data_IF_804367498234
#
_entry.id   IF_804367498234
#
_cell.length_a   1.000
_cell.length_b   1.000
_cell.length_c   1.000
_cell.angle_alpha   90.00
_cell.angle_beta   90.00
_cell.angle_gamma   90.00
#
_symmetry.space_group_name_H-M   'P 1'
#
loop_
_entity.id
_entity.type
_entity.pdbx_description
1 polymer ?
#
# COMPACT_ATOMS: atom_id res chain seq x y z
N UNK A 1 -9.09 -2.09 6.19
CA UNK A 1 -8.37 -2.18 5.05
C UNK A 1 -7.70 -3.13 4.03
N UNK A 2 -6.49 -3.29 5.20
CA UNK A 2 -5.84 -4.38 5.19
C UNK A 2 -5.99 -6.06 5.27
N UNK A 3 -5.93 -6.68 4.79
CA UNK A 3 -6.10 -8.38 5.30
C UNK A 3 -4.67 -9.25 5.24
N UNK A 4 -4.55 -9.73 6.05
CA UNK A 4 -3.29 -10.70 5.88
C UNK A 4 -3.59 -11.87 5.88
N UNK A 5 -3.15 -12.08 4.73
CA UNK A 5 -3.24 -13.50 3.38
C UNK A 5 -2.05 -13.99 2.97
N UNK A 6 -1.64 -15.18 3.52
CA UNK A 6 -0.18 -16.00 2.71
C UNK A 6 0.86 -15.43 3.43
N UNK A 7 0.91 -14.85 4.76
CA UNK A 7 2.36 -13.82 5.00
C UNK A 7 2.59 -12.61 3.91
N UNK A 8 1.52 -11.83 3.87
CA UNK A 8 1.32 -10.41 3.31
C UNK A 8 0.35 -10.02 3.65
N UNK A 9 0.28 -8.60 3.80
CA UNK A 9 -0.78 -7.70 3.89
C UNK A 9 -1.45 -6.91 2.59
N UNK A 10 -2.93 -7.65 2.42
CA UNK A 10 -2.72 -7.04 1.07
C UNK A 10 -4.91 -5.79 1.08
N UNK A 11 -4.62 -5.21 0.12
CA UNK A 11 -5.67 -4.06 0.09
C UNK A 11 -5.63 -3.79 -1.21
N UNK A 12 -7.04 -3.53 -1.63
CA UNK A 12 -7.53 -3.38 -2.96
C UNK A 12 -7.86 -1.46 -2.84
N UNK A 13 -7.50 -0.60 -3.73
CA UNK A 13 -7.84 0.33 -3.28
C UNK A 13 -8.69 0.68 -4.81
N UNK A 14 -9.94 1.58 -4.75
CA UNK A 14 -10.73 2.18 -6.33
C UNK A 14 -10.76 3.69 -6.11
N UNK A 15 -10.69 4.03 -6.76
CA UNK A 15 -10.54 5.67 -7.18
C UNK A 15 -11.86 6.27 -8.28
N UNK A 16 -12.01 7.44 -8.36
CA UNK A 16 -12.42 8.23 -9.51
C UNK A 16 -12.21 7.81 -10.90
N UNK A 17 -11.13 7.54 -10.94
CA UNK A 17 -10.44 7.75 -12.41
C UNK A 17 -8.84 7.17 -11.79
N UNK A 18 -8.21 7.41 -13.48
CA UNK A 18 -6.82 6.41 -13.07
C UNK A 18 -5.55 7.98 -12.49
N UNK A 19 -6.01 9.49 -12.81
CA UNK A 19 -5.54 10.05 -12.55
C UNK A 19 -5.23 10.37 -10.37
N UNK A 20 -6.46 9.86 -10.33
CA UNK A 20 -6.79 10.30 -8.72
C UNK A 20 -6.03 9.04 -7.95
N UNK A 21 -5.97 8.02 -8.74
CA UNK A 21 -5.35 6.68 -8.40
C UNK A 21 -3.42 6.84 -8.60
N UNK A 22 -3.25 7.32 -9.35
CA UNK A 22 -1.77 7.74 -9.36
C UNK A 22 -1.23 8.66 -8.85
N UNK A 23 -2.03 9.76 -8.49
CA UNK A 23 -1.35 10.86 -7.10
C UNK A 23 -1.77 9.91 -5.97
N UNK A 24 -2.36 9.39 -5.19
CA UNK A 24 -2.78 8.48 -4.43
C UNK A 24 -0.91 7.50 -4.46
N UNK A 25 -0.72 6.80 -5.63
CA UNK A 25 0.23 6.19 -5.63
C UNK A 25 1.68 6.98 -5.13
N UNK A 26 1.86 8.21 -6.27
CA UNK A 26 2.36 9.25 -5.78
C UNK A 26 3.05 9.46 -3.96
N UNK A 27 1.77 9.98 -3.65
CA UNK A 27 1.87 9.90 -2.39
C UNK A 27 2.39 9.06 -2.06
N UNK A 28 1.55 7.98 -1.80
CA UNK A 28 2.52 6.43 -1.11
C UNK A 28 3.94 5.90 -1.25
N UNK A 29 4.04 6.60 -2.36
CA UNK A 29 5.62 6.67 -3.07
C UNK A 29 6.72 7.20 -1.92
N UNK A 30 6.37 8.51 -1.63
CA UNK A 30 7.06 9.50 -0.28
C UNK A 30 7.28 8.70 0.76
N UNK A 31 6.32 8.13 1.30
CA UNK A 31 5.96 7.50 3.11
C UNK A 31 6.65 6.20 2.69
N UNK A 32 6.76 5.15 1.65
CA UNK A 32 7.58 4.21 0.99
C UNK A 32 8.81 4.53 1.11
N UNK A 33 9.21 5.69 0.74
CA UNK A 33 10.76 6.04 0.81
C UNK A 33 11.09 6.48 1.79
N UNK A 34 10.44 7.09 2.86
CA UNK A 34 10.73 7.87 4.14
C UNK A 34 10.66 6.36 5.23
N UNK A 35 10.07 5.40 5.18
CA UNK A 35 10.23 4.67 5.91
C UNK A 35 10.75 3.51 5.35
N UNK A 36 12.04 3.42 4.34
CA UNK A 36 12.69 2.24 3.83
C UNK A 36 11.79 0.97 3.44
N UNK A 37 10.35 1.29 3.19
CA UNK A 37 9.58 -0.29 3.49
C UNK A 37 8.92 -0.06 1.95
N UNK A 38 8.95 -0.80 0.86
CA UNK A 38 8.41 -0.77 -0.42
C UNK A 38 7.10 -1.57 -0.62
N UNK A 39 6.31 -1.05 -1.17
CA UNK A 39 5.03 -2.14 -1.49
C UNK A 39 5.34 -2.56 -2.83
N UNK A 40 4.67 -3.95 -2.66
CA UNK A 40 4.78 -4.82 -3.80
C UNK A 40 3.13 -4.32 -4.41
N UNK A 41 3.14 -3.56 -5.43
CA UNK A 41 1.97 -2.96 -6.08
C UNK A 41 1.45 -3.43 -7.28
N UNK A 42 0.27 -3.27 -8.30
CA UNK A 42 -0.09 -2.97 -9.35
C UNK A 42 -1.29 -1.81 -9.47
N UNK A 43 -1.25 -1.10 -10.48
CA UNK A 43 -2.36 0.04 -10.83
C UNK A 43 -2.86 -0.60 -12.00
N UNK A 44 -4.44 -0.78 -12.22
CA UNK A 44 -5.33 -0.42 -13.73
C UNK A 44 -5.99 0.30 -13.34
N UNK A 45 -5.99 1.05 -14.53
CA UNK A 45 -7.23 2.00 -14.81
C UNK A 45 -7.15 3.08 -12.83
N UNK A 46 -8.26 2.79 -12.63
CA UNK A 46 -8.91 3.22 -10.56
C UNK A 46 -8.68 2.47 -10.24
N UNK A 47 -8.17 1.45 -9.69
CA UNK A 47 -7.82 0.12 -9.17
C UNK A 47 -6.16 0.67 -8.72
N UNK A 48 -6.21 0.41 -7.58
CA UNK A 48 -4.42 -0.14 -6.70
C UNK A 48 -4.52 -1.37 -5.84
N UNK A 49 -3.99 -2.64 -6.41
CA UNK A 49 -4.06 -3.78 -5.28
C UNK A 49 -2.09 -3.60 -4.61
N UNK A 50 -2.51 -3.54 -3.44
CA UNK A 50 -1.61 -3.13 -2.83
C UNK A 50 -0.50 -4.47 -1.56
N UNK A 51 0.33 -5.11 -1.71
CA UNK A 51 0.78 -6.27 -1.16
C UNK A 51 2.47 -5.82 -0.10
N UNK A 52 2.37 -5.68 0.91
CA UNK A 52 3.25 -5.70 2.04
C UNK A 52 3.75 -6.80 2.24
N UNK A 53 5.27 -6.63 2.45
CA UNK A 53 5.55 -8.34 3.32
C UNK A 53 7.00 -7.43 3.64
N UNK A 54 7.41 -8.32 4.67
CA UNK A 54 9.03 -7.81 5.03
C UNK A 54 10.22 -9.25 4.41
N UNK A 55 10.92 -8.76 3.35
CA UNK A 55 11.81 -9.73 2.56
C UNK A 55 12.66 -10.38 3.18
N UNK A 56 13.49 -9.31 4.12
CA UNK A 56 14.42 -9.28 4.78
C UNK A 56 14.56 -10.06 6.31
N UNK A 57 12.76 -10.39 6.41
CA UNK A 57 12.37 -11.08 7.80
C UNK A 57 11.38 -12.89 6.81
N UNK A 58 12.51 -12.94 5.72
CA UNK A 58 12.10 -14.23 5.77
C UNK A 58 10.47 -14.19 4.76
N UNK A 59 10.01 -13.21 4.37
CA UNK A 59 8.74 -12.92 3.22
C UNK A 59 7.77 -12.90 4.22
N UNK A 60 7.81 -12.28 5.51
CA UNK A 60 6.49 -12.50 6.53
C UNK A 60 6.03 -11.19 7.07
N UNK A 61 5.32 -10.90 7.15
CA UNK A 61 4.86 -9.54 8.11
C UNK A 61 5.14 -9.22 9.52
N UNK A 62 5.98 -8.57 9.25
CA UNK A 62 6.18 -7.16 10.52
C UNK A 62 5.86 -6.27 10.94
N UNK A 63 5.87 -5.67 12.03
CA UNK A 63 5.51 -4.00 12.57
C UNK A 63 5.94 -3.01 11.42
N UNK A 64 6.76 -3.13 10.46
CA UNK A 64 7.41 -2.18 9.55
C UNK A 64 6.13 -2.28 8.38
N UNK A 65 5.34 -3.58 8.15
CA UNK A 65 4.54 -3.55 7.37
C UNK A 65 2.69 -2.95 7.78
N UNK A 66 2.96 -3.33 8.86
CA UNK A 66 1.48 -2.49 9.40
C UNK A 66 1.74 -1.24 9.63
N UNK A 67 3.25 -0.50 9.97
CA UNK A 67 3.57 1.07 9.95
C UNK A 67 3.07 1.81 8.45
N UNK A 68 3.33 1.31 7.70
CA UNK A 68 3.14 1.71 6.04
C UNK A 68 1.71 1.25 5.91
N UNK A 69 1.03 -0.20 6.11
CA UNK A 69 -0.67 0.16 6.10
C UNK A 69 -1.14 0.92 6.95
N UNK A 70 -0.94 1.05 8.17
CA UNK A 70 -1.40 2.03 8.65
C UNK A 70 -1.53 3.63 7.98
N UNK A 71 -0.07 4.19 7.36
CA UNK A 71 -0.21 5.08 6.70
C UNK A 71 -0.83 5.18 5.27
N UNK A 72 -0.62 4.46 4.34
CA UNK A 72 -1.65 4.41 3.19
C UNK A 72 -3.00 4.78 3.99
N UNK A 73 -3.32 3.69 4.68
CA UNK A 73 -4.89 3.79 5.13
C UNK A 73 -5.22 5.05 5.54
N UNK A 74 -4.63 6.10 5.87
CA UNK A 74 -4.84 7.58 6.29
C UNK A 74 -5.10 8.33 5.00
N UNK A 75 -4.21 8.02 4.28
CA UNK A 75 -3.69 8.79 3.09
C UNK A 75 -4.92 8.39 2.11
N UNK A 76 -5.47 7.38 2.27
CA UNK A 76 -6.42 6.80 0.92
C UNK A 76 -8.07 7.76 1.86
N UNK A 77 -8.27 8.11 2.81
CA UNK A 77 -9.10 8.58 3.47
C UNK A 77 -9.70 9.54 2.71
N UNK A 78 -8.16 10.04 2.33
CA UNK A 78 -8.51 11.70 2.05
C UNK A 78 -8.56 11.66 0.33
N UNK A 79 -9.01 10.00 -0.35
CA UNK A 79 -9.52 10.18 -1.70
C UNK A 79 -11.32 9.69 -1.95
N UNK A 80 -11.58 9.16 -0.60
CA UNK A 80 -13.06 8.66 -0.54
C UNK A 80 -14.24 10.00 -0.38
#
# INVERSE_FOLDING_TARGET
MFKEENNRLKATCKFNDFITAFAFMTEVAFWAEKQNHHPNWSNVYNTVEIELTSHDAGNTVTSRDYKLAKKIEQLYQKYL
#
